data_IF_397444437842
#
_entry.id   IF_397444437842
#
_cell.length_a   1.000
_cell.length_b   1.000
_cell.length_c   1.000
_cell.angle_alpha   90.00
_cell.angle_beta   90.00
_cell.angle_gamma   90.00
#
_symmetry.space_group_name_H-M   'P 1'
#
loop_
_entity.id
_entity.type
_entity.pdbx_description
1 polymer ?
#
# COMPACT_ATOMS: atom_id res chain seq x y z
N UNK A 1 -51.17 50.16 -46.81
CA UNK A 1 -50.88 49.85 -44.64
C UNK A 1 -49.55 49.91 -44.01
N UNK A 2 -48.93 50.43 -43.60
CA UNK A 2 -47.24 50.23 -43.64
C UNK A 2 -47.49 49.53 -42.08
N UNK A 3 -46.85 48.69 -41.79
CA UNK A 3 -46.30 47.73 -40.85
C UNK A 3 -45.18 48.39 -40.36
N UNK A 4 -44.85 48.68 -38.96
CA UNK A 4 -44.14 49.38 -38.18
C UNK A 4 -43.16 47.98 -37.86
N UNK A 5 -41.88 48.02 -38.04
CA UNK A 5 -40.83 46.80 -37.61
C UNK A 5 -40.60 47.14 -36.60
N UNK A 6 -41.07 46.16 -35.02
CA UNK A 6 -40.25 46.74 -34.24
C UNK A 6 -38.68 45.93 -34.32
N UNK A 7 -37.63 46.94 -34.03
CA UNK A 7 -36.25 46.52 -34.02
C UNK A 7 -36.01 46.22 -32.51
N UNK A 8 -35.77 44.81 -31.96
CA UNK A 8 -35.30 44.43 -30.90
C UNK A 8 -33.71 44.61 -30.73
N UNK A 9 -33.51 45.14 -30.20
CA UNK A 9 -31.89 45.42 -29.80
C UNK A 9 -31.50 44.88 -29.07
N UNK A 10 -31.02 43.64 -29.65
CA UNK A 10 -29.87 42.74 -28.88
C UNK A 10 -28.50 43.47 -28.62
N UNK A 11 -28.58 43.22 -27.33
CA UNK A 11 -27.39 43.56 -26.64
C UNK A 11 -26.22 42.42 -26.85
N UNK A 12 -25.13 42.96 -27.61
CA UNK A 12 -24.06 41.67 -28.37
C UNK A 12 -23.30 41.21 -27.04
N UNK A 13 -23.05 40.48 -26.81
CA UNK A 13 -22.64 39.58 -25.89
C UNK A 13 -20.90 39.82 -26.12
N UNK A 14 -20.64 40.80 -24.62
CA UNK A 14 -19.29 40.70 -24.47
C UNK A 14 -18.48 39.70 -24.74
N UNK A 15 -17.35 39.68 -25.44
CA UNK A 15 -16.55 38.26 -25.36
C UNK A 15 -15.43 38.14 -24.98
N UNK A 16 -15.03 37.32 -24.29
CA UNK A 16 -14.01 37.44 -23.25
C UNK A 16 -12.29 37.81 -23.66
N UNK A 17 -11.75 38.43 -23.38
CA UNK A 17 -9.86 38.68 -23.59
C UNK A 17 -9.29 37.49 -23.89
N UNK A 18 -8.34 37.67 -24.96
CA UNK A 18 -7.16 36.66 -24.78
C UNK A 18 -6.36 37.12 -23.30
N UNK A 19 -6.11 38.09 -22.53
CA UNK A 19 -5.59 37.97 -21.43
C UNK A 19 -6.28 37.36 -20.42
N UNK A 20 -7.54 37.98 -20.07
CA UNK A 20 -8.61 37.19 -19.56
C UNK A 20 -8.20 35.50 -19.11
N UNK A 21 -8.30 34.65 -20.55
CA UNK A 21 -7.89 33.12 -20.73
C UNK A 21 -6.87 32.75 -20.17
N UNK A 22 -5.75 33.77 -20.62
CA UNK A 22 -4.08 33.61 -20.29
C UNK A 22 -3.95 33.37 -18.65
N UNK A 23 -4.51 35.09 -18.21
CA UNK A 23 -4.46 35.06 -16.67
C UNK A 23 -5.37 33.72 -16.25
N UNK A 24 -6.32 32.78 -16.34
CA UNK A 24 -7.14 32.36 -15.67
C UNK A 24 -5.97 31.15 -16.16
N UNK A 25 -5.74 30.63 -16.97
CA UNK A 25 -4.60 29.26 -17.21
C UNK A 25 -3.22 29.60 -16.44
N UNK A 26 -2.78 30.40 -16.26
CA UNK A 26 -1.33 31.04 -15.59
C UNK A 26 -2.09 30.25 -14.09
N UNK A 27 -3.17 30.87 -13.27
CA UNK A 27 -3.63 30.55 -12.09
C UNK A 27 -4.04 29.01 -11.92
N UNK A 28 -4.66 28.51 -12.79
CA UNK A 28 -4.98 26.85 -12.64
C UNK A 28 -3.41 25.96 -12.57
N UNK A 29 -2.72 26.67 -13.61
CA UNK A 29 -1.40 25.87 -13.75
C UNK A 29 -0.69 25.66 -12.17
N UNK A 30 -0.47 27.07 -11.44
CA UNK A 30 0.17 27.45 -9.88
C UNK A 30 -0.92 26.41 -9.32
N UNK A 31 -2.04 25.89 -9.07
CA UNK A 31 -2.66 25.47 -8.27
C UNK A 31 -2.72 23.83 -8.72
N UNK A 32 -2.73 23.52 -10.04
CA UNK A 32 -2.54 22.09 -10.07
C UNK A 32 -1.53 21.49 -10.04
N UNK A 33 0.11 22.13 -9.48
CA UNK A 33 1.02 21.29 -9.30
C UNK A 33 1.05 21.44 -7.58
N UNK A 34 0.58 22.19 -6.79
CA UNK A 34 0.68 22.39 -5.62
C UNK A 34 -0.55 20.88 -5.39
N UNK A 35 -1.65 20.98 -5.69
CA UNK A 35 -2.47 19.73 -5.68
C UNK A 35 -2.07 18.18 -5.93
N UNK A 36 -1.19 18.17 -6.62
CA UNK A 36 -0.56 17.13 -7.24
C UNK A 36 0.01 16.49 -6.25
N UNK A 37 1.12 17.57 -5.53
CA UNK A 37 2.11 17.32 -4.70
C UNK A 37 1.92 16.80 -3.73
N UNK A 38 0.43 17.35 -3.29
CA UNK A 38 -0.66 16.45 -1.45
C UNK A 38 -0.91 15.69 -1.62
N UNK A 39 -1.86 15.40 -2.90
CA UNK A 39 -2.37 13.94 -3.14
C UNK A 39 -1.28 12.77 -3.16
N UNK A 40 -0.41 13.09 -3.45
CA UNK A 40 0.96 12.07 -3.61
C UNK A 40 0.83 11.56 -2.24
N UNK A 41 1.21 12.18 -1.19
CA UNK A 41 1.67 12.21 0.10
C UNK A 41 0.42 11.65 0.58
N UNK A 42 -0.50 11.89 0.54
CA UNK A 42 -2.15 11.30 0.84
C UNK A 42 -2.30 10.15 0.49
N UNK A 43 -1.73 9.68 -0.15
CA UNK A 43 -2.39 8.28 -1.22
C UNK A 43 -1.29 7.26 0.06
N UNK A 44 0.03 7.80 -0.01
CA UNK A 44 1.23 6.21 0.62
C UNK A 44 0.41 6.73 2.26
N UNK A 45 -0.01 7.83 2.84
CA UNK A 45 -0.48 7.84 3.96
C UNK A 45 -1.72 6.96 4.20
N UNK A 46 -2.54 6.86 3.32
CA UNK A 46 -3.66 6.11 3.20
C UNK A 46 -3.31 4.82 2.90
N UNK A 47 -2.25 3.79 2.14
CA UNK A 47 -1.96 3.19 1.95
C UNK A 47 -1.27 2.86 3.50
N UNK A 48 -0.73 3.28 3.96
CA UNK A 48 -0.15 2.42 4.92
C UNK A 48 -0.64 2.51 6.18
N UNK A 49 -1.92 3.17 6.40
CA UNK A 49 -2.68 3.29 7.34
C UNK A 49 -3.63 2.18 6.88
N UNK A 50 -4.19 1.88 5.51
CA UNK A 50 -4.87 0.45 5.51
C UNK A 50 -4.15 -0.94 5.24
N UNK A 51 -2.43 -1.23 5.15
CA UNK A 51 -1.78 -2.00 5.57
C UNK A 51 -1.53 -2.34 7.27
N UNK A 52 -1.25 -1.42 7.83
CA UNK A 52 -1.55 -1.87 9.22
C UNK A 52 -3.28 -2.07 10.20
N UNK A 53 -3.99 -1.90 9.01
CA UNK A 53 -5.10 -2.50 9.38
C UNK A 53 -5.28 -4.03 9.34
N UNK A 54 -5.06 -4.06 7.85
CA UNK A 54 -5.34 -5.27 7.52
C UNK A 54 -4.64 -6.54 7.46
N UNK A 55 -3.21 -5.76 8.23
CA UNK A 55 -2.17 -6.84 8.77
C UNK A 55 -2.90 -7.00 10.24
N UNK A 56 -3.50 -6.31 10.70
CA UNK A 56 -3.93 -6.88 11.92
C UNK A 56 -5.23 -7.79 12.05
N UNK A 57 -5.82 -7.31 11.13
CA UNK A 57 -7.15 -7.87 10.79
C UNK A 57 -6.80 -9.63 10.77
N UNK A 58 -5.72 -9.40 9.41
CA UNK A 58 -5.64 -10.95 9.53
C UNK A 58 -4.42 -11.44 10.36
N UNK A 59 -4.35 -10.96 11.42
CA UNK A 59 -3.42 -11.08 12.62
C UNK A 59 -4.38 -12.05 13.32
N UNK A 60 -5.96 -11.58 13.71
CA UNK A 60 -6.65 -11.51 14.59
C UNK A 60 -7.30 -13.06 13.61
N UNK A 61 -7.48 -13.34 12.36
CA UNK A 61 -8.04 -14.30 11.81
C UNK A 61 -7.12 -15.69 11.81
N UNK A 62 -5.59 -15.37 11.68
CA UNK A 62 -4.82 -16.37 12.52
C UNK A 62 -5.26 -16.79 13.64
N UNK A 63 -4.70 -15.75 14.57
CA UNK A 63 -4.94 -16.03 15.75
C UNK A 63 -6.35 -17.20 16.38
N UNK A 64 -7.57 -16.83 15.77
CA UNK A 64 -8.47 -17.54 15.96
C UNK A 64 -8.70 -19.26 15.29
N UNK A 65 -8.07 -18.94 14.08
CA UNK A 65 -7.69 -20.21 13.30
C UNK A 65 -6.80 -21.21 14.51
N UNK A 66 -5.58 -20.40 15.01
CA UNK A 66 -5.07 -21.17 15.82
C UNK A 66 -5.51 -21.60 16.96
N UNK A 67 -6.64 -21.28 17.80
CA UNK A 67 -7.15 -21.55 18.57
C UNK A 67 -8.25 -22.58 18.24
N UNK A 68 -8.84 -22.91 16.75
CA UNK A 68 -9.23 -24.30 16.49
C UNK A 68 -8.44 -25.22 15.66
N UNK A 69 -7.62 -24.88 15.38
CA UNK A 69 -6.82 -25.80 14.77
C UNK A 69 -5.26 -26.68 15.86
N UNK A 70 -5.29 -25.60 16.98
CA UNK A 70 -3.98 -26.11 17.85
C UNK A 70 -2.45 -25.64 16.94
N UNK A 71 -2.44 -25.16 15.92
CA UNK A 71 -1.26 -25.11 15.05
C UNK A 71 -1.42 -23.40 14.04
N UNK A 72 -0.37 -23.18 13.91
CA UNK A 72 -0.35 -21.41 13.27
C UNK A 72 -0.78 -22.39 11.50
N UNK A 73 -1.09 -21.45 10.67
CA UNK A 73 -1.41 -22.40 9.23
C UNK A 73 -0.23 -22.71 8.70
N UNK A 74 -0.21 -23.45 7.67
CA UNK A 74 1.09 -23.82 7.13
C UNK A 74 1.35 -22.84 5.88
N UNK A 75 2.87 -22.84 5.87
CA UNK A 75 3.13 -21.53 5.05
C UNK A 75 2.63 -21.56 3.41
N UNK A 76 2.06 -20.31 2.78
CA UNK A 76 1.48 -20.04 2.01
C UNK A 76 1.79 -18.90 0.43
N UNK A 77 2.99 -19.48 -0.26
CA UNK A 77 3.66 -18.38 -1.11
C UNK A 77 2.39 -17.52 -1.77
N UNK A 78 2.64 -16.20 -1.19
CA UNK A 78 1.44 -15.50 -1.95
C UNK A 78 0.40 -15.46 -1.75
N UNK A 79 -0.61 -16.62 -0.86
CA UNK A 79 -1.83 -16.96 -1.37
C UNK A 79 -2.08 -16.60 0.06
N UNK A 80 -3.44 -17.52 0.27
CA UNK A 80 -4.54 -17.69 1.46
C UNK A 80 -3.78 -19.23 2.16
N UNK A 81 -3.40 -19.34 3.02
CA UNK A 81 -3.20 -20.70 3.68
C UNK A 81 -4.24 -21.47 4.04
N UNK A 82 -4.34 -22.97 3.33
CA UNK A 82 -5.04 -23.53 3.43
C UNK A 82 -5.86 -23.72 4.85
N UNK A 83 -7.32 -23.88 4.72
CA UNK A 83 -8.28 -23.69 6.19
C UNK A 83 -8.46 -22.45 6.96
N UNK A 84 -7.49 -21.50 6.33
CA UNK A 84 -7.33 -19.59 7.09
C UNK A 84 -8.63 -18.75 6.07
N UNK A 85 -9.20 -19.40 5.19
CA UNK A 85 -10.45 -18.53 4.30
C UNK A 85 -11.61 -18.60 4.79
N UNK A 86 -12.10 -19.57 5.82
CA UNK A 86 -13.22 -19.47 6.58
C UNK A 86 -12.90 -18.40 7.92
N UNK A 87 -12.06 -18.24 8.26
CA UNK A 87 -11.68 -16.94 8.89
C UNK A 87 -11.43 -15.74 8.69
N UNK A 88 -10.98 -15.45 7.28
CA UNK A 88 -11.24 -14.17 7.02
C UNK A 88 -12.04 -13.56 5.72
N UNK A 89 -12.64 -12.37 6.49
CA UNK A 89 -13.86 -11.63 5.53
C UNK A 89 -13.86 -12.13 4.37
N UNK A 90 -14.89 -12.39 3.81
CA UNK A 90 -14.61 -12.02 1.74
C UNK A 90 -14.04 -10.90 1.44
N UNK A 91 -12.92 -11.05 0.52
CA UNK A 91 -12.62 -10.56 -0.27
C UNK A 91 -11.18 -9.46 0.41
N UNK A 92 -10.49 -9.94 1.47
CA UNK A 92 -9.50 -9.58 1.88
C UNK A 92 -8.44 -10.12 1.76
N UNK A 93 -7.94 -11.08 0.74
CA UNK A 93 -6.94 -11.87 0.15
C UNK A 93 -7.06 -11.44 -0.92
N UNK A 94 -6.69 -10.68 -2.18
CA UNK A 94 -5.82 -11.06 -2.94
C UNK A 94 -4.70 -9.65 -3.23
N UNK A 95 -5.40 -8.32 -2.93
CA UNK A 95 -4.44 -7.75 -2.85
C UNK A 95 -3.81 -6.76 -1.62
N UNK A 96 -2.44 -6.38 -1.33
CA UNK A 96 -2.39 -5.31 -0.41
C UNK A 96 -2.26 -4.24 -0.48
N UNK A 97 -1.94 -3.55 0.56
CA UNK A 97 -2.44 -1.81 0.71
C UNK A 97 -1.77 -0.86 -1.04
N UNK A 98 -0.48 -1.39 -1.50
CA UNK A 98 -0.04 -0.74 -2.56
C UNK A 98 -0.51 -1.60 -3.76
N UNK A 99 -0.16 -0.48 -4.60
CA UNK A 99 -0.98 -1.20 -6.38
C UNK A 99 0.18 -2.37 -6.70
N UNK A 100 -0.42 -3.35 -6.93
CA UNK A 100 0.37 -4.68 -7.50
C UNK A 100 1.17 -5.28 -5.96
N UNK A 101 0.91 -4.84 -4.51
CA UNK A 101 1.41 -5.50 -3.59
C UNK A 101 0.44 -6.80 -3.36
N UNK A 102 1.52 -7.57 -2.77
CA UNK A 102 0.07 -9.20 -2.28
C UNK A 102 1.17 -9.34 -0.72
N UNK A 103 -0.25 -9.93 -0.38
CA UNK A 103 0.10 -10.43 1.07
C UNK A 103 0.90 -11.83 1.42
N UNK A 104 1.32 -12.19 1.99
CA UNK A 104 2.01 -13.54 2.26
C UNK A 104 2.49 -14.13 3.28
N UNK A 105 1.51 -15.26 3.61
CA UNK A 105 1.88 -15.52 5.08
C UNK A 105 3.08 -16.92 5.47
N UNK A 106 4.21 -16.39 6.17
CA UNK A 106 5.33 -16.88 6.13
C UNK A 106 5.05 -17.43 7.55
N UNK A 107 5.47 -19.23 7.47
CA UNK A 107 6.05 -20.22 8.74
C UNK A 107 7.23 -20.79 8.20
N UNK A 108 8.42 -20.30 8.91
CA UNK A 108 9.29 -20.91 8.31
C UNK A 108 10.32 -21.58 10.00
N UNK A 109 11.69 -22.34 9.27
CA UNK A 109 12.22 -22.57 10.45
C UNK A 109 13.71 -21.28 10.37
N UNK A 110 13.93 -21.24 11.42
CA UNK A 110 14.97 -20.00 11.08
C UNK A 110 16.33 -21.60 11.24
N UNK A 111 16.93 -20.84 9.99
CA UNK A 111 18.16 -21.78 9.74
C UNK A 111 19.53 -21.53 10.88
N UNK A 112 19.13 -22.63 11.31
CA UNK A 112 20.69 -23.26 12.26
C UNK A 112 20.19 -23.38 13.54
N UNK A 113 19.27 -22.94 14.00
CA UNK A 113 18.28 -22.63 15.64
C UNK A 113 17.12 -23.42 15.49
N UNK A 114 16.24 -23.57 14.15
CA UNK A 114 14.90 -24.24 14.16
C UNK A 114 13.91 -23.82 14.42
N UNK A 115 14.35 -22.29 15.37
CA UNK A 115 13.27 -21.38 16.00
C UNK A 115 12.27 -21.11 14.68
N UNK A 116 10.59 -21.22 15.05
CA UNK A 116 9.82 -20.78 14.09
C UNK A 116 9.60 -19.69 14.39
N UNK A 117 9.43 -19.25 13.14
CA UNK A 117 8.80 -17.58 12.56
C UNK A 117 7.84 -17.31 12.19
N UNK A 118 6.66 -16.74 12.56
CA UNK A 118 5.26 -16.28 12.25
C UNK A 118 5.47 -15.00 11.62
N UNK A 119 5.45 -14.59 10.13
CA UNK A 119 4.73 -13.31 10.39
C UNK A 119 4.02 -13.10 8.94
N UNK A 120 3.32 -12.06 8.77
CA UNK A 120 2.64 -11.78 7.82
C UNK A 120 3.25 -10.42 6.42
N UNK A 121 3.37 -10.84 5.47
CA UNK A 121 5.00 -10.28 4.45
C UNK A 121 3.66 -9.43 3.54
N UNK A 122 4.45 -8.36 3.44
CA UNK A 122 3.45 -7.57 1.88
C UNK A 122 4.62 -7.87 1.22
N UNK A 123 4.44 -8.14 -0.02
CA UNK A 123 5.27 -8.24 -1.20
C UNK A 123 5.18 -7.73 -2.20
N UNK A 124 6.29 -6.82 -2.70
CA UNK A 124 6.26 -5.67 -3.70
C UNK A 124 6.36 -6.00 -4.96
N UNK A 125 6.87 -7.35 -5.51
CA UNK A 125 7.36 -8.20 -6.44
C UNK A 125 6.13 -8.80 -7.07
N UNK A 126 5.53 -8.91 -8.10
CA UNK A 126 4.62 -10.40 -8.25
C UNK A 126 5.92 -11.56 -8.88
N UNK A 127 4.59 -12.59 -8.25
CA UNK A 127 5.81 -14.07 -8.46
C UNK A 127 6.19 -14.17 -9.66
N UNK A 128 7.58 -14.76 -9.63
CA UNK A 128 8.41 -14.76 -10.48
C UNK A 128 8.86 -13.88 -12.13
N UNK A 129 8.28 -12.46 -11.46
CA UNK A 129 8.89 -11.22 -12.10
C UNK A 129 9.59 -10.17 -11.16
N UNK A 130 10.48 -10.73 -11.20
CA UNK A 130 11.52 -9.43 -10.03
C UNK A 130 11.69 -8.22 -10.73
N UNK A 131 11.90 -7.97 -12.28
CA UNK A 131 11.74 -6.37 -12.68
C UNK A 131 10.53 -5.80 -12.51
N UNK A 132 9.55 -6.20 -12.21
CA UNK A 132 8.09 -5.75 -12.19
C UNK A 132 8.05 -4.79 -10.77
N UNK A 133 8.36 -5.15 -9.47
CA UNK A 133 8.76 -4.77 -8.57
C UNK A 133 8.43 -3.37 -8.51
N UNK A 134 7.27 -3.10 -7.48
CA UNK A 134 6.87 -1.45 -7.13
C UNK A 134 6.55 -1.35 -6.27
N UNK A 135 7.98 -0.38 -5.29
CA UNK A 135 7.71 -0.19 -3.99
C UNK A 135 7.68 1.25 -3.69
N UNK A 136 7.14 1.23 -2.32
CA UNK A 136 6.67 2.45 -1.82
C UNK A 136 7.63 3.65 -1.82
N UNK A 137 7.20 5.00 -2.47
CA UNK A 137 7.63 6.41 -2.50
C UNK A 137 7.71 7.20 -1.60
N UNK A 138 8.72 5.78 -0.31
CA UNK A 138 8.65 6.81 1.04
C UNK A 138 10.35 6.60 1.42
N UNK A 139 10.68 7.60 2.35
CA UNK A 139 12.26 7.95 2.72
C UNK A 139 12.70 6.08 3.60
N UNK A 140 11.29 5.18 4.21
CA UNK A 140 12.16 4.24 4.35
C UNK A 140 11.98 3.07 3.85
N UNK A 141 11.48 2.91 2.21
CA UNK A 141 11.68 2.18 1.31
C UNK A 141 12.32 2.75 0.35
N UNK A 142 13.52 3.47 0.31
CA UNK A 142 14.42 4.11 -0.83
C UNK A 142 15.38 3.01 -1.23
N UNK A 143 15.64 2.19 0.14
CA UNK A 143 16.49 1.18 -0.40
C UNK A 143 15.92 -0.38 -0.64
N UNK A 144 14.73 -0.44 -0.55
CA UNK A 144 14.07 -1.89 -1.11
C UNK A 144 14.74 -2.57 -2.12
N UNK A 145 14.80 -3.63 -1.94
CA UNK A 145 15.33 -4.67 -3.48
C UNK A 145 13.95 -5.79 -3.39
N UNK A 146 13.76 -6.68 -4.18
CA UNK A 146 13.39 -7.93 -4.43
C UNK A 146 13.46 -8.50 -3.15
N UNK A 147 13.57 -8.48 -2.60
CA UNK A 147 13.54 -9.34 -1.30
C UNK A 147 13.14 -8.32 0.70
N UNK A 148 13.01 -7.19 0.14
CA UNK A 148 12.27 -6.06 1.01
C UNK A 148 11.18 -6.66 1.09
N UNK A 149 10.23 -5.98 2.17
CA UNK A 149 8.78 -6.16 2.26
C UNK A 149 8.56 -5.60 3.35
N UNK A 150 7.21 -5.24 3.98
CA UNK A 150 6.62 -4.35 4.89
C UNK A 150 6.13 -5.66 5.47
N UNK A 151 6.54 -6.18 6.50
CA UNK A 151 5.81 -6.65 7.97
C UNK A 151 4.89 -6.94 8.86
N UNK A 152 4.65 -7.78 9.18
CA UNK A 152 3.64 -7.80 10.62
C UNK A 152 4.35 -9.06 11.67
N UNK A 153 5.45 -9.06 12.41
CA UNK A 153 5.72 -10.00 13.27
C UNK A 153 5.07 -10.56 14.16
N UNK A 154 4.81 -12.18 14.21
CA UNK A 154 4.20 -12.61 15.05
C UNK A 154 4.88 -13.51 16.15
N UNK A 155 5.97 -14.19 16.15
CA UNK A 155 7.00 -15.06 16.70
C UNK A 155 7.86 -15.12 16.13
N UNK A 156 9.18 -14.82 16.89
CA UNK A 156 10.58 -15.18 16.43
C UNK A 156 11.07 -14.44 16.08
N UNK A 157 12.44 -14.79 15.32
CA UNK A 157 13.11 -13.16 14.65
C UNK A 157 12.67 -12.66 12.99
N UNK A 158 11.63 -12.25 13.40
CA UNK A 158 11.13 -11.88 11.75
C UNK A 158 11.77 -11.01 11.13
N UNK A 159 11.59 -10.87 9.61
CA UNK A 159 12.94 -10.35 8.65
C UNK A 159 12.34 -9.83 7.68
N UNK A 160 12.76 -9.17 6.57
CA UNK A 160 12.07 -8.89 5.30
C UNK A 160 11.93 -10.38 4.39
N UNK A 161 12.90 -11.47 4.58
CA UNK A 161 12.65 -12.04 3.64
C UNK A 161 13.67 -13.44 4.22
N UNK A 162 13.44 -14.95 3.86
CA UNK A 162 13.75 -15.90 4.55
C UNK A 162 15.39 -15.93 4.49
N UNK A 163 15.75 -15.46 3.10
CA UNK A 163 17.48 -15.75 2.85
C UNK A 163 18.09 -14.71 2.81
N UNK A 164 17.39 -13.76 3.98
CA UNK A 164 18.38 -12.26 4.66
C UNK A 164 18.45 -12.58 5.85
N UNK A 165 19.32 -11.41 6.37
CA UNK A 165 19.48 -11.39 7.44
C UNK A 165 18.30 -10.24 8.12
N UNK A 166 18.14 -10.53 9.56
CA UNK A 166 16.92 -9.32 10.18
C UNK A 166 17.22 -7.67 10.18
N UNK A 167 18.60 -7.38 9.55
CA UNK A 167 18.67 -6.22 8.66
C UNK A 167 18.67 -5.84 7.77
N UNK A 168 18.38 -6.25 6.71
CA UNK A 168 18.13 -6.66 5.38
C UNK A 168 16.97 -5.35 5.48
N UNK A 169 16.71 -4.64 4.54
CA UNK A 169 16.07 -3.43 4.22
C UNK A 169 14.43 -4.08 3.99
N UNK A 170 14.08 -3.50 5.25
CA UNK A 170 12.37 -3.84 5.06
C UNK A 170 11.63 -3.11 6.45
N UNK A 171 10.52 -2.85 6.55
CA UNK A 171 9.48 -2.25 7.58
C UNK A 171 8.25 -3.62 7.92
N UNK A 172 8.95 -3.52 9.63
CA UNK A 172 8.34 -4.01 10.60
C UNK A 172 7.28 -2.92 11.02
N UNK A 173 6.14 -3.56 10.67
CA UNK A 173 4.67 -2.72 11.66
C UNK A 173 4.47 -2.27 13.08
N UNK A 174 4.95 -3.47 13.61
CA UNK A 174 4.41 -3.38 15.27
C UNK A 174 5.36 -3.92 15.64
N UNK A 175 6.93 -4.43 15.45
CA UNK A 175 8.13 -3.65 16.00
C UNK A 175 8.38 -2.62 16.94
N UNK A 176 8.80 -3.03 17.69
CA UNK A 176 9.74 -1.89 19.09
C UNK A 176 11.14 -1.41 18.08
N UNK A 177 11.66 -0.63 18.00
CA UNK A 177 13.50 -0.34 18.12
C UNK A 177 13.95 -1.06 19.54
N UNK A 178 15.24 -1.56 19.59
CA UNK A 178 16.17 -1.20 18.36
C UNK A 178 16.56 -2.32 17.48
N UNK A 179 15.28 -3.48 17.65
CA UNK A 179 15.27 -4.63 16.87
C UNK A 179 15.88 -4.58 15.28
N UNK A 180 14.87 -3.40 14.77
CA UNK A 180 14.49 -2.80 13.60
C UNK A 180 15.30 -1.41 12.89
N UNK A 181 16.44 -1.31 12.52
CA UNK A 181 16.74 0.31 12.56
C UNK A 181 15.89 1.08 11.70
N UNK A 182 15.25 0.24 10.61
CA UNK A 182 14.05 0.68 9.52
C UNK A 182 12.99 0.88 9.99
N UNK A 183 12.56 0.69 11.09
CA UNK A 183 11.12 0.22 11.11
C UNK A 183 10.67 1.73 11.96
N UNK A 184 9.84 2.47 11.55
CA UNK A 184 9.70 3.82 12.57
C UNK A 184 10.03 4.91 12.40
N UNK A 185 9.23 5.52 10.83
CA UNK A 185 8.93 6.64 10.56
C UNK A 185 7.30 6.56 10.62
#
# INVERSE_FOLDING_TARGET
>A
MFVKQKSNLFLRPKGFTLIELLVVMAIIGIFSSIVLSSMSRAREAAYFTRAKKELRSIYESVELFTIDNSNYPPDANRDIPPGLEQYLAPGIWPDAAWPGSVFDWENWDEPGTGEKIYQISIRFCPLGQPDECRFPNQDWAENFDINSSVFYCLKGPCRPHIGKPPNHPGYCVNCQEPQYPYGIY
#
